data_IF_506941591500
#
_entry.id   IF_506941591500
#
_cell.length_a   1.000
_cell.length_b   1.000
_cell.length_c   1.000
_cell.angle_alpha   90.00
_cell.angle_beta   90.00
_cell.angle_gamma   90.00
#
_symmetry.space_group_name_H-M   'P 1'
#
loop_
_entity.id
_entity.type
_entity.pdbx_description
1 polymer ?
#
# COMPACT_ATOMS: atom_id res chain seq x y z
N UNK A 1 -11.14 -7.95 32.72
CA UNK A 1 -9.84 -8.21 33.15
C UNK A 1 -9.57 -9.81 32.99
N UNK A 2 -10.04 -10.20 34.65
CA UNK A 2 -9.72 -12.12 34.54
C UNK A 2 -10.80 -12.95 33.93
N UNK A 3 -11.54 -12.77 33.34
CA UNK A 3 -12.37 -13.48 32.54
C UNK A 3 -11.51 -13.85 30.97
N UNK A 4 -11.20 -12.62 30.53
CA UNK A 4 -10.02 -12.36 29.24
C UNK A 4 -8.76 -13.03 29.33
N UNK A 5 -8.26 -13.09 30.74
CA UNK A 5 -6.69 -13.95 31.42
C UNK A 5 -7.30 -14.68 31.01
N UNK A 6 -8.32 -15.64 31.85
CA UNK A 6 -8.67 -17.65 31.51
C UNK A 6 -8.95 -18.32 30.07
N UNK A 7 -9.45 -17.12 29.67
CA UNK A 7 -9.76 -17.51 27.84
C UNK A 7 -8.65 -17.94 26.98
N UNK A 8 -7.48 -16.47 27.35
CA UNK A 8 -5.88 -16.80 26.87
C UNK A 8 -5.25 -17.66 27.65
N UNK A 9 -5.28 -18.37 28.61
CA UNK A 9 -4.57 -19.33 29.27
C UNK A 9 -4.99 -20.52 29.17
N UNK A 10 -6.45 -20.32 28.28
CA UNK A 10 -6.71 -22.21 27.72
C UNK A 10 -6.31 -21.99 26.61
N UNK A 11 -6.04 -21.64 25.83
CA UNK A 11 -5.69 -21.49 23.97
C UNK A 11 -4.43 -21.23 24.06
N UNK A 12 -3.55 -21.40 24.88
CA UNK A 12 -2.12 -21.11 24.87
C UNK A 12 -1.44 -22.95 24.79
N UNK A 13 -1.22 -23.78 24.10
CA UNK A 13 -0.52 -24.69 24.24
C UNK A 13 0.89 -25.26 25.43
N UNK A 14 0.26 -26.18 26.25
CA UNK A 14 1.02 -26.31 27.14
C UNK A 14 2.51 -26.17 27.01
N UNK A 15 2.70 -26.89 26.03
CA UNK A 15 4.54 -26.54 25.56
C UNK A 15 5.11 -25.20 25.72
N UNK A 16 4.32 -24.21 25.26
CA UNK A 16 4.72 -22.80 25.61
C UNK A 16 4.63 -22.49 26.83
N UNK A 17 3.57 -22.56 27.62
CA UNK A 17 3.47 -22.55 29.28
C UNK A 17 4.40 -23.00 29.65
N UNK A 18 5.38 -24.16 29.32
CA UNK A 18 6.13 -24.69 30.36
C UNK A 18 7.51 -23.78 30.01
N UNK A 19 7.45 -23.46 28.73
CA UNK A 19 8.80 -22.66 28.20
C UNK A 19 8.87 -21.35 28.95
N UNK A 20 7.42 -20.67 29.38
CA UNK A 20 7.51 -19.61 29.60
C UNK A 20 8.08 -19.54 31.82
N UNK A 21 7.08 -20.86 31.97
CA UNK A 21 7.55 -21.59 33.59
C UNK A 21 8.95 -21.19 33.46
N UNK A 22 9.62 -22.35 32.73
CA UNK A 22 11.24 -22.14 32.69
C UNK A 22 12.19 -21.42 32.57
N UNK A 23 11.26 -20.12 31.58
CA UNK A 23 12.22 -19.01 31.48
C UNK A 23 11.85 -17.83 32.67
N UNK A 24 10.83 -17.84 33.48
CA UNK A 24 10.50 -17.37 34.69
C UNK A 24 10.87 -17.99 35.77
N UNK A 25 11.48 -19.34 35.45
CA UNK A 25 12.33 -19.45 36.76
C UNK A 25 13.22 -20.53 36.67
N UNK A 26 13.95 -20.83 35.57
CA UNK A 26 15.89 -20.87 34.98
C UNK A 26 16.58 -19.59 34.20
N UNK A 27 15.89 -18.89 33.42
CA UNK A 27 16.32 -18.23 33.33
C UNK A 27 16.54 -16.61 34.23
N UNK A 28 15.93 -16.49 34.93
CA UNK A 28 15.62 -16.40 36.22
C UNK A 28 16.89 -16.16 37.35
N UNK A 29 17.00 -17.26 37.41
CA UNK A 29 18.09 -18.18 38.17
C UNK A 29 19.71 -17.62 38.18
N UNK A 30 20.02 -17.59 36.74
CA UNK A 30 21.44 -17.49 36.64
C UNK A 30 21.23 -15.71 36.52
N UNK A 31 20.55 -15.28 36.27
CA UNK A 31 20.65 -13.41 36.18
C UNK A 31 20.73 -13.05 38.06
N UNK A 32 19.94 -13.92 38.59
CA UNK A 32 20.22 -13.60 40.20
C UNK A 32 21.69 -14.07 40.97
N UNK A 33 22.06 -15.16 39.93
CA UNK A 33 23.20 -15.62 40.38
C UNK A 33 24.55 -14.48 40.24
N UNK A 34 24.16 -13.56 38.96
CA UNK A 34 25.08 -12.73 38.45
C UNK A 34 25.19 -11.58 39.42
N UNK A 35 23.85 -11.04 39.91
CA UNK A 35 23.79 -9.54 40.52
C UNK A 35 23.48 -9.90 42.30
N UNK A 36 24.49 -10.19 42.88
CA UNK A 36 24.78 -10.69 44.08
C UNK A 36 24.41 -9.14 45.21
N UNK A 37 24.32 -7.98 44.23
CA UNK A 37 23.77 -6.12 45.27
C UNK A 37 22.14 -6.14 44.82
N UNK A 38 22.01 -6.85 44.25
CA UNK A 38 20.10 -6.44 44.15
C UNK A 38 19.40 -7.04 45.53
N UNK A 39 18.47 -6.12 45.84
CA UNK A 39 17.73 -6.36 46.97
C UNK A 39 16.67 -7.21 46.74
N UNK A 40 16.37 -8.36 47.27
CA UNK A 40 15.60 -9.67 47.09
C UNK A 40 13.93 -9.02 46.58
N UNK A 41 13.55 -7.62 47.08
CA UNK A 41 12.57 -7.38 47.04
C UNK A 41 11.91 -6.47 45.57
N UNK A 42 12.96 -6.25 45.03
CA UNK A 42 12.97 -5.68 43.75
C UNK A 42 12.61 -6.86 42.30
N UNK A 43 13.10 -8.08 42.83
CA UNK A 43 12.77 -9.46 41.81
C UNK A 43 11.53 -9.52 41.98
N UNK A 44 10.39 -9.41 42.78
CA UNK A 44 8.82 -9.43 42.80
C UNK A 44 8.64 -8.76 41.51
N UNK A 45 8.50 -7.49 41.36
CA UNK A 45 7.97 -6.29 40.15
C UNK A 45 8.65 -6.50 39.14
N UNK A 46 9.73 -7.43 38.99
CA UNK A 46 10.89 -7.80 37.70
C UNK A 46 10.15 -8.87 37.51
N UNK A 47 9.97 -9.82 38.17
CA UNK A 47 9.36 -11.00 37.65
C UNK A 47 7.76 -10.87 36.91
N UNK A 48 7.18 -10.34 37.84
CA UNK A 48 5.90 -9.48 37.38
C UNK A 48 5.57 -8.71 36.10
N UNK A 49 6.56 -7.78 36.08
CA UNK A 49 6.67 -7.68 34.63
C UNK A 49 6.80 -8.00 32.95
N UNK A 50 7.99 -8.96 33.37
CA UNK A 50 8.75 -10.37 32.88
C UNK A 50 7.50 -10.70 31.96
N UNK A 51 6.73 -11.47 33.46
CA UNK A 51 5.08 -12.29 33.20
C UNK A 51 4.81 -11.50 32.23
N UNK A 52 4.19 -10.17 32.22
CA UNK A 52 3.19 -9.40 31.80
C UNK A 52 3.93 -9.16 30.19
N UNK A 53 5.18 -8.71 30.27
CA UNK A 53 5.38 -8.51 28.41
C UNK A 53 5.45 -10.02 27.68
N UNK A 54 5.36 -11.10 28.39
CA UNK A 54 5.61 -12.21 27.70
C UNK A 54 4.63 -12.85 27.41
N UNK A 55 3.10 -13.03 28.27
CA UNK A 55 1.87 -12.20 28.16
C UNK A 55 1.06 -11.56 27.00
N UNK A 56 1.77 -10.09 26.80
CA UNK A 56 1.27 -9.64 25.61
C UNK A 56 2.14 -10.01 24.50
N UNK A 57 3.14 -10.37 24.03
CA UNK A 57 3.81 -11.29 23.13
C UNK A 57 3.24 -12.40 22.54
N UNK A 58 3.02 -13.07 23.20
CA UNK A 58 2.10 -14.59 23.25
C UNK A 58 0.21 -14.03 22.37
N UNK A 59 -0.04 -13.00 23.26
CA UNK A 59 -1.30 -12.36 22.98
C UNK A 59 -0.96 -11.92 20.98
N UNK A 60 -0.03 -11.25 21.40
CA UNK A 60 0.54 -10.64 19.76
C UNK A 60 1.08 -11.62 19.03
N UNK A 61 1.18 -12.73 19.51
CA UNK A 61 1.30 -13.65 18.33
C UNK A 61 0.45 -14.36 17.93
N UNK A 62 -0.46 -15.03 18.57
CA UNK A 62 -1.66 -15.50 18.57
C UNK A 62 -2.43 -14.28 18.01
N UNK A 63 -2.81 -13.29 18.17
CA UNK A 63 -3.91 -12.60 17.14
C UNK A 63 -2.91 -12.23 15.89
N UNK A 64 -1.93 -12.46 15.66
CA UNK A 64 -0.96 -12.28 14.21
C UNK A 64 -1.40 -13.71 13.51
N UNK A 65 -1.25 -15.05 14.25
CA UNK A 65 -1.20 -16.59 13.55
C UNK A 65 -2.67 -16.08 13.39
N UNK A 66 -3.73 -16.12 14.02
CA UNK A 66 -5.12 -15.91 13.66
C UNK A 66 -5.78 -15.19 12.36
N UNK A 67 -4.54 -13.71 12.59
CA UNK A 67 -4.73 -13.24 11.24
C UNK A 67 -4.56 -14.24 9.75
N UNK A 68 -3.34 -14.89 9.88
CA UNK A 68 -2.35 -15.49 8.85
C UNK A 68 -3.03 -16.81 8.64
N UNK A 69 -3.91 -17.01 9.53
CA UNK A 69 -4.74 -18.48 9.16
C UNK A 69 -5.57 -18.31 8.34
N UNK A 70 -6.17 -16.97 8.66
CA UNK A 70 -7.75 -16.34 7.89
C UNK A 70 -7.34 -15.54 6.76
N UNK A 71 -5.68 -14.89 6.69
CA UNK A 71 -5.22 -13.95 5.46
C UNK A 71 -4.02 -14.52 4.75
N UNK A 72 -4.14 -15.86 4.34
CA UNK A 72 -3.40 -16.14 2.87
C UNK A 72 -4.31 -15.61 1.48
N UNK A 73 -4.14 -14.07 1.21
CA UNK A 73 -5.10 -14.13 -0.05
C UNK A 73 -4.91 -14.88 -1.45
N UNK A 74 -3.65 -15.69 -1.25
CA UNK A 74 -3.66 -16.91 -2.34
C UNK A 74 -4.48 -17.92 -2.24
N UNK A 75 -5.29 -18.02 -1.01
CA UNK A 75 -6.44 -19.11 -0.92
C UNK A 75 -7.87 -18.04 -1.35
N UNK A 76 -8.04 -16.84 -1.25
CA UNK A 76 -9.47 -16.22 -1.71
C UNK A 76 -9.53 -16.25 -3.17
N UNK A 77 -10.67 -17.23 -3.30
CA UNK A 77 -11.18 -17.15 -4.94
C UNK A 77 -10.65 -15.94 -5.59
N UNK A 78 -10.79 -15.51 -6.70
CA UNK A 78 -10.94 -14.44 -7.65
C UNK A 78 -12.42 -13.33 -7.44
N UNK A 79 -13.57 -14.60 -7.49
CA UNK A 79 -14.71 -13.61 -7.37
C UNK A 79 -15.06 -13.05 -6.02
N UNK A 80 -14.60 -13.53 -4.98
CA UNK A 80 -14.61 -13.38 -3.64
C UNK A 80 -14.12 -11.95 -3.17
N UNK A 81 -12.54 -11.75 -3.72
CA UNK A 81 -11.55 -10.82 -3.82
C UNK A 81 -12.27 -9.66 -4.27
N UNK A 82 -12.55 -9.85 -5.81
CA UNK A 82 -12.88 -8.95 -6.57
C UNK A 82 -14.75 -8.02 -6.13
N UNK A 83 -15.53 -9.00 -5.17
CA UNK A 83 -16.77 -8.73 -4.42
C UNK A 83 -16.07 -7.82 -3.08
N UNK A 84 -15.32 -8.50 -2.72
CA UNK A 84 -14.12 -7.64 -1.27
C UNK A 84 -13.95 -5.77 -1.88
N UNK A 85 -13.26 -5.93 -2.94
CA UNK A 85 -12.79 -4.82 -3.21
C UNK A 85 -14.10 -3.88 -3.64
N UNK A 86 -14.94 -4.55 -4.86
CA UNK A 86 -16.33 -3.77 -5.04
C UNK A 86 -17.33 -3.03 -3.79
N UNK A 87 -17.12 -3.92 -2.72
CA UNK A 87 -18.05 -3.65 -1.48
C UNK A 87 -17.25 -2.80 -0.84
N UNK A 88 -15.85 -2.43 -0.76
CA UNK A 88 -15.09 -1.26 -0.19
C UNK A 88 -15.20 0.06 -0.72
N UNK A 89 -15.65 0.08 -2.38
CA UNK A 89 -15.39 1.04 -3.20
C UNK A 89 -16.63 1.37 -3.23
N UNK A 90 -17.92 0.70 -2.77
CA UNK A 90 -19.22 1.45 -3.05
C UNK A 90 -19.59 1.64 -1.37
N UNK A 91 -19.00 1.28 -0.71
CA UNK A 91 -19.01 2.06 0.57
C UNK A 91 -18.56 3.07 1.07
N UNK A 92 -17.48 3.41 -0.03
CA UNK A 92 -17.09 4.51 0.43
C UNK A 92 -17.68 5.66 -1.19
N UNK A 93 -18.68 5.23 -1.71
CA UNK A 93 -19.40 6.14 -2.59
C UNK A 93 -19.02 5.93 -4.02
N UNK A 94 -18.27 5.02 -4.35
CA UNK A 94 -17.88 4.76 -5.67
C UNK A 94 -18.88 4.38 -6.64
N UNK A 95 -19.05 4.62 -7.81
CA UNK A 95 -20.44 3.89 -8.81
C UNK A 95 -19.04 2.67 -9.36
N UNK A 96 -19.54 1.75 -9.54
CA UNK A 96 -18.34 0.56 -10.40
C UNK A 96 -19.42 0.42 -11.39
N UNK A 97 -18.18 -0.09 -12.38
CA UNK A 97 -18.89 -0.49 -13.59
C UNK A 97 -17.44 -1.87 -13.85
N UNK A 98 -18.01 -3.25 -13.94
CA UNK A 98 -17.08 -4.51 -14.25
C UNK A 98 -16.59 -4.23 -16.06
N UNK A 99 -15.20 -4.49 -16.21
CA UNK A 99 -14.86 -4.68 -17.96
C UNK A 99 -14.53 -5.83 -17.73
N UNK A 100 -14.41 -6.12 -19.13
CA UNK A 100 -14.14 -7.89 -18.89
C UNK A 100 -12.47 -7.11 -20.22
N UNK A 101 -11.45 -7.36 -19.56
CA UNK A 101 -10.22 -7.53 -20.33
C UNK A 101 -9.60 -8.92 -20.52
N UNK A 102 -8.93 -9.56 -21.58
CA UNK A 102 -8.50 -10.68 -22.10
C UNK A 102 -7.56 -10.80 -20.95
N UNK A 103 -6.66 -10.33 -20.17
CA UNK A 103 -5.43 -10.57 -19.29
C UNK A 103 -5.66 -10.09 -17.99
N UNK A 104 -7.31 -9.67 -17.69
CA UNK A 104 -7.11 -9.47 -16.12
C UNK A 104 -7.93 -11.00 -16.09
N UNK A 105 -7.83 -11.43 -14.47
CA UNK A 105 -8.93 -11.97 -14.04
C UNK A 105 -10.13 -11.07 -13.41
N UNK A 106 -9.91 -9.41 -13.38
CA UNK A 106 -11.36 -8.55 -13.23
C UNK A 106 -10.67 -7.29 -13.56
N UNK A 107 -11.50 -6.04 -13.84
CA UNK A 107 -10.96 -5.10 -14.14
C UNK A 107 -12.36 -4.48 -13.46
N UNK A 108 -12.15 -3.56 -12.32
CA UNK A 108 -12.66 -2.46 -12.04
C UNK A 108 -13.23 -0.78 -12.63
N UNK A 109 -13.48 -0.58 -13.30
CA UNK A 109 -13.72 0.88 -12.94
C UNK A 109 -14.34 1.55 -11.86
N UNK A 110 -14.00 2.37 -11.28
CA UNK A 110 -14.58 3.21 -10.15
C UNK A 110 -14.52 4.15 -10.36
N UNK A 111 -15.86 5.10 -10.56
CA UNK A 111 -15.73 6.71 -10.42
C UNK A 111 -15.98 7.10 -8.94
N UNK A 112 -15.66 8.08 -7.92
CA UNK A 112 -16.22 8.85 -7.37
C UNK A 112 -17.07 9.65 -7.65
N UNK A 113 -17.22 10.77 -6.48
CA UNK A 113 -18.83 11.77 -6.39
C UNK A 113 -17.76 12.84 -7.01
N UNK A 114 -16.81 12.88 -6.97
CA UNK A 114 -16.18 14.09 -7.67
C UNK A 114 -15.77 14.19 -9.16
N UNK A 115 -16.12 12.89 -9.65
CA UNK A 115 -15.87 12.38 -11.18
C UNK A 115 -14.61 11.77 -11.54
N UNK A 116 -13.59 11.73 -10.38
CA UNK A 116 -12.55 10.97 -10.69
C UNK A 116 -12.81 9.41 -10.69
N UNK A 117 -12.02 9.12 -12.00
CA UNK A 117 -12.04 7.56 -12.49
C UNK A 117 -10.87 6.96 -11.95
N UNK A 118 -10.87 5.95 -11.05
CA UNK A 118 -9.64 4.89 -10.99
C UNK A 118 -10.35 3.54 -11.25
N UNK A 119 -9.21 2.58 -12.33
CA UNK A 119 -9.19 1.19 -12.75
C UNK A 119 -8.47 0.34 -11.50
N UNK A 120 -9.07 -0.81 -11.17
CA UNK A 120 -8.60 -1.88 -10.20
C UNK A 120 -8.70 -3.13 -10.79
N UNK A 121 -7.21 -3.35 -11.42
CA UNK A 121 -7.73 -4.81 -11.64
C UNK A 121 -6.37 -5.59 -11.26
N UNK A 122 -6.85 -7.09 -11.19
CA UNK A 122 -5.70 -8.46 -11.34
C UNK A 122 -5.58 -8.74 -12.61
N UNK A 123 -4.20 -8.38 -12.84
CA UNK A 123 -3.71 -9.30 -14.08
C UNK A 123 -3.47 -11.04 -13.89
N UNK A 124 -3.86 -11.52 -14.89
CA UNK A 124 -3.15 -12.68 -15.19
C UNK A 124 -1.51 -12.83 -15.23
N UNK A 125 -1.21 -12.13 -16.07
CA UNK A 125 0.22 -12.09 -15.31
C UNK A 125 1.44 -12.47 -14.37
N UNK A 126 0.36 -11.59 -13.61
CA UNK A 126 0.72 -11.08 -12.06
C UNK A 126 -0.19 -11.36 -11.32
N UNK A 127 -0.82 -12.73 -10.64
CA UNK A 127 -2.01 -13.05 -9.76
C UNK A 127 -1.96 -12.60 -8.30
N UNK A 128 -0.52 -12.25 -8.29
CA UNK A 128 -0.39 -12.45 -6.60
C UNK A 128 -0.28 -10.79 -6.55
N UNK A 129 -0.41 -9.88 -7.61
CA UNK A 129 -0.99 -8.25 -6.95
C UNK A 129 -1.98 -7.83 -7.40
N UNK A 130 -2.53 -6.59 -7.03
CA UNK A 130 -3.60 -6.15 -7.10
C UNK A 130 -3.22 -4.14 -8.31
N UNK A 131 -3.73 -4.46 -9.13
CA UNK A 131 -3.20 -2.90 -9.98
C UNK A 131 -4.24 -2.16 -9.81
N UNK A 132 -3.81 -0.76 -9.21
CA UNK A 132 -4.72 0.17 -9.01
C UNK A 132 -4.03 1.52 -10.31
N UNK A 133 -5.07 1.66 -11.23
CA UNK A 133 -4.71 3.13 -12.34
C UNK A 133 -5.52 3.82 -12.17
N UNK A 134 -4.71 5.10 -12.42
CA UNK A 134 -5.55 6.60 -12.37
C UNK A 134 -4.97 7.33 -14.12
N UNK A 135 -6.30 7.27 -14.44
CA UNK A 135 -5.69 8.05 -16.31
C UNK A 135 -5.55 9.10 -15.89
N UNK A 136 -5.01 10.32 -16.38
CA UNK A 136 -4.68 11.68 -16.55
C UNK A 136 -4.42 11.51 -18.12
N UNK A 137 -5.56 12.25 -18.51
CA UNK A 137 -5.61 12.91 -20.18
C UNK A 137 -5.16 14.00 -19.92
N UNK A 138 -4.31 14.55 -21.14
CA UNK A 138 -3.68 15.51 -21.50
C UNK A 138 -4.60 16.42 -21.85
N UNK A 139 -4.54 17.53 -21.65
CA UNK A 139 -5.63 18.65 -22.80
C UNK A 139 -4.52 19.02 -23.72
N UNK A 140 -5.12 19.49 -25.08
CA UNK A 140 -4.24 19.88 -26.53
C UNK A 140 -3.25 21.21 -25.74
N UNK A 141 -3.59 22.28 -24.92
CA UNK A 141 -2.06 22.97 -24.32
C UNK A 141 -0.73 21.94 -23.68
N UNK A 142 -1.62 21.28 -22.70
CA UNK A 142 -0.39 20.70 -22.52
C UNK A 142 0.56 19.70 -23.44
N UNK A 143 -0.40 18.66 -24.48
CA UNK A 143 0.16 18.29 -25.50
C UNK A 143 1.45 19.33 -26.55
N UNK A 144 0.37 20.12 -26.73
CA UNK A 144 1.56 20.79 -27.38
C UNK A 144 2.76 21.78 -26.51
N UNK A 145 2.39 22.26 -25.30
CA UNK A 145 4.16 22.87 -24.52
C UNK A 145 4.81 21.61 -24.43
N UNK A 146 4.43 20.51 -24.23
CA UNK A 146 5.49 19.41 -24.33
C UNK A 146 5.56 19.04 -25.88
N UNK A 147 5.02 19.07 -26.53
CA UNK A 147 5.63 18.96 -27.86
C UNK A 147 6.69 20.29 -28.01
N UNK A 148 6.72 21.30 -27.52
CA UNK A 148 7.24 22.59 -28.22
C UNK A 148 8.45 22.20 -27.52
N UNK A 149 8.50 21.83 -26.35
CA UNK A 149 10.02 21.58 -25.53
C UNK A 149 11.19 21.19 -26.47
N UNK A 150 12.79 21.32 -26.33
CA UNK A 150 13.64 20.73 -26.72
C UNK A 150 13.34 19.45 -25.74
N UNK A 151 14.42 18.15 -26.64
CA UNK A 151 14.16 17.00 -26.21
C UNK A 151 14.98 16.86 -24.35
N UNK A 152 16.06 17.90 -24.47
CA UNK A 152 16.94 17.77 -23.29
C UNK A 152 15.57 18.31 -22.21
N UNK A 153 15.45 19.43 -22.17
CA UNK A 153 14.26 19.94 -21.34
C UNK A 153 12.91 18.71 -20.70
N UNK A 154 12.65 18.00 -22.07
CA UNK A 154 11.25 17.27 -22.13
C UNK A 154 12.24 16.06 -21.28
N UNK A 155 13.18 15.50 -21.27
CA UNK A 155 13.63 14.39 -20.72
C UNK A 155 14.19 14.63 -19.07
N UNK A 156 14.69 16.05 -19.13
CA UNK A 156 15.02 16.67 -17.39
C UNK A 156 13.72 16.81 -16.55
N UNK A 157 12.60 17.32 -16.89
CA UNK A 157 11.45 17.46 -16.81
C UNK A 157 10.55 15.69 -16.26
N UNK A 158 10.26 14.88 -17.74
CA UNK A 158 10.43 13.36 -17.17
C UNK A 158 11.31 12.71 -16.32
N UNK A 159 12.00 12.66 -16.30
CA UNK A 159 13.68 12.14 -15.22
C UNK A 159 12.92 13.06 -13.66
N UNK A 160 12.52 13.72 -13.67
CA UNK A 160 12.74 14.68 -12.08
C UNK A 160 11.18 14.08 -11.95
N UNK A 161 10.09 13.69 -13.27
CA UNK A 161 8.54 13.10 -12.80
C UNK A 161 8.86 12.06 -12.39
N UNK A 162 9.87 11.00 -12.80
CA UNK A 162 9.75 9.44 -12.70
C UNK A 162 10.39 9.06 -11.02
N UNK A 163 11.30 9.97 -10.70
CA UNK A 163 12.25 9.99 -9.24
C UNK A 163 11.00 10.31 -8.51
N UNK A 164 9.96 11.36 -8.58
CA UNK A 164 8.99 11.93 -7.44
C UNK A 164 8.05 11.04 -7.54
N UNK A 165 7.70 10.15 -8.95
CA UNK A 165 6.74 8.86 -8.59
C UNK A 165 7.55 7.83 -7.68
N UNK A 166 8.69 7.40 -8.26
CA UNK A 166 9.35 6.26 -7.41
C UNK A 166 9.24 6.54 -6.06
N UNK A 167 9.33 7.67 -5.61
CA UNK A 167 9.46 7.59 -4.17
C UNK A 167 7.52 7.31 -3.46
N UNK A 168 6.61 7.41 -4.25
CA UNK A 168 4.83 6.66 -4.21
C UNK A 168 5.08 5.41 -4.15
N UNK A 169 6.12 4.66 -4.73
CA UNK A 169 6.13 3.23 -5.28
C UNK A 169 5.06 3.72 -6.74
N UNK A 170 4.77 4.38 -7.50
CA UNK A 170 3.91 4.95 -8.61
C UNK A 170 5.02 4.47 -9.77
N UNK A 171 4.42 3.65 -10.80
CA UNK A 171 4.68 3.62 -11.76
C UNK A 171 3.98 4.58 -12.72
N UNK A 172 4.55 5.29 -13.83
CA UNK A 172 4.24 5.78 -14.65
C UNK A 172 4.17 5.51 -16.50
N UNK A 173 3.33 5.34 -16.37
CA UNK A 173 2.42 4.72 -18.22
C UNK A 173 2.18 5.61 -19.50
N UNK A 174 2.72 5.63 -20.59
CA UNK A 174 2.25 6.25 -21.29
C UNK A 174 1.46 5.86 -22.17
N UNK A 175 0.38 6.24 -22.93
CA UNK A 175 -0.39 5.53 -24.26
C UNK A 175 -0.29 6.49 -25.24
N UNK A 176 0.06 6.50 -26.41
CA UNK A 176 0.14 7.33 -27.67
C UNK A 176 -1.48 7.46 -27.86
N UNK A 177 -1.85 8.11 -28.74
CA UNK A 177 -3.31 7.87 -29.31
C UNK A 177 -3.07 6.81 -30.75
N UNK A 178 -1.72 6.76 -31.34
CA UNK A 178 -1.24 6.57 -32.45
C UNK A 178 0.49 6.09 -32.38
N UNK A 179 0.82 4.97 -33.41
CA UNK A 179 2.07 4.74 -32.82
C UNK A 179 3.39 5.88 -33.13
N UNK A 180 3.04 7.06 -33.81
CA UNK A 180 3.82 7.87 -34.20
C UNK A 180 3.30 9.71 -33.81
N UNK A 181 2.50 9.29 -33.14
CA UNK A 181 1.59 10.45 -32.18
C UNK A 181 2.50 10.45 -30.48
N UNK A 182 2.10 11.74 -30.06
CA UNK A 182 2.43 11.85 -28.71
C UNK A 182 1.42 11.54 -27.64
N UNK A 183 2.09 11.16 -26.40
CA UNK A 183 1.70 10.43 -25.66
C UNK A 183 0.16 11.53 -25.24
N UNK A 184 -1.08 11.21 -25.56
CA UNK A 184 -2.30 11.80 -25.08
C UNK A 184 -2.79 11.25 -23.71
N UNK A 185 -2.49 10.35 -23.08
CA UNK A 185 -2.84 9.99 -21.94
C UNK A 185 -1.69 9.37 -21.09
N UNK A 186 -2.02 9.44 -19.91
CA UNK A 186 -1.25 8.98 -18.91
C UNK A 186 -2.00 8.44 -17.90
N UNK A 187 -0.81 7.07 -17.60
CA UNK A 187 -1.75 6.56 -16.36
C UNK A 187 -0.33 6.33 -15.61
N UNK A 188 -1.31 6.28 -13.72
CA UNK A 188 -0.32 5.93 -13.06
C UNK A 188 -0.75 4.77 -12.35
N UNK A 189 0.45 3.77 -11.95
CA UNK A 189 -0.26 2.49 -11.56
C UNK A 189 0.67 2.36 -10.12
N UNK A 190 -0.01 1.96 -9.74
CA UNK A 190 0.74 1.24 -8.08
C UNK A 190 0.29 -0.62 -8.36
N UNK A 191 1.41 -1.18 -7.70
CA UNK A 191 1.30 -2.45 -7.39
C UNK A 191 1.25 -3.19 -6.01
N UNK A 192 0.17 -3.37 -5.95
CA UNK A 192 -0.06 -3.35 -4.67
C UNK A 192 0.33 -5.33 -4.33
N UNK A 193 1.01 -5.66 -3.40
CA UNK A 193 1.19 -7.14 -3.06
C UNK A 193 -0.42 -7.70 -2.59
N UNK A 194 -0.74 -9.03 -2.22
CA UNK A 194 -1.54 -9.50 -1.97
C UNK A 194 -0.79 -10.09 -0.45
N UNK A 195 -0.51 -9.14 0.16
CA UNK A 195 0.01 -9.89 1.65
C UNK A 195 -0.71 -9.65 2.96
N UNK A 196 -0.54 -10.18 4.20
CA UNK A 196 -1.36 -11.06 5.16
C UNK A 196 -2.09 -9.52 5.73
N UNK A 197 -1.52 -8.34 5.43
CA UNK A 197 -1.93 -7.20 5.92
C UNK A 197 -3.30 -6.17 5.03
N UNK A 198 -3.22 -7.05 3.96
CA UNK A 198 -4.20 -5.76 3.00
C UNK A 198 -5.59 -6.35 3.26
N UNK A 199 -6.16 -5.25 3.48
CA UNK A 199 -7.41 -4.77 4.11
C UNK A 199 -8.11 -3.47 3.63
N UNK A 200 -8.98 -3.04 3.90
CA UNK A 200 -9.70 -1.86 3.42
C UNK A 200 -9.01 -0.83 3.52
N UNK A 201 -8.65 -0.31 4.88
CA UNK A 201 -7.57 0.47 4.92
C UNK A 201 -6.19 0.62 3.98
N UNK A 202 -5.69 -0.43 4.38
CA UNK A 202 -4.57 -0.15 3.08
C UNK A 202 -4.78 -0.17 2.01
N UNK A 203 -6.14 -0.78 1.13
CA UNK A 203 -6.37 -0.33 0.10
C UNK A 203 -6.57 1.09 -0.77
N UNK A 204 -7.29 1.48 0.79
CA UNK A 204 -7.81 3.31 0.19
C UNK A 204 -6.31 3.97 0.42
N UNK A 205 -5.46 3.38 1.33
CA UNK A 205 -4.04 4.31 1.49
C UNK A 205 -3.29 4.32 -0.18
N UNK A 206 -3.04 3.04 -0.04
CA UNK A 206 -2.90 2.90 -1.71
C UNK A 206 -3.33 3.73 -2.91
N UNK A 207 -5.11 4.02 -2.38
CA UNK A 207 -5.47 4.32 -3.49
C UNK A 207 -4.92 5.68 -3.42
N UNK A 208 -4.60 6.43 -2.15
CA UNK A 208 -4.69 7.71 -2.13
C UNK A 208 -3.14 8.26 -2.51
N UNK A 209 -2.35 7.38 -2.85
CA UNK A 209 -0.81 7.31 -3.50
C UNK A 209 -1.11 7.67 -4.60
N UNK A 210 -1.63 6.97 -5.16
CA UNK A 210 -2.33 6.38 -6.92
C UNK A 210 -2.67 8.48 -7.00
N UNK A 211 -3.93 8.77 -6.27
CA UNK A 211 -4.00 10.11 -6.33
C UNK A 211 -3.18 11.28 -5.97
N UNK A 212 -2.56 11.15 -5.23
CA UNK A 212 -1.58 12.25 -4.87
C UNK A 212 -0.29 12.26 -5.98
N UNK A 213 -0.40 10.81 -6.70
CA UNK A 213 0.75 11.11 -7.62
C UNK A 213 0.22 12.09 -9.16
N UNK A 214 -1.03 11.79 -9.15
CA UNK A 214 -2.08 12.29 -10.22
C UNK A 214 -2.11 14.49 -10.23
N UNK A 215 -1.31 14.85 -8.69
CA UNK A 215 -1.55 15.96 -8.64
C UNK A 215 0.51 16.65 -8.78
N UNK A 216 1.24 14.89 -8.84
CA UNK A 216 2.55 15.36 -9.06
C UNK A 216 2.57 15.89 -10.21
N UNK A 217 2.33 14.87 -11.19
CA UNK A 217 2.40 14.95 -12.35
C UNK A 217 2.05 16.48 -12.82
N UNK A 218 0.53 16.18 -12.09
CA UNK A 218 -0.16 18.00 -12.74
C UNK A 218 0.92 19.01 -12.28
N UNK A 219 1.56 19.48 -11.53
CA UNK A 219 2.66 19.83 -11.19
C UNK A 219 3.95 20.36 -12.09
N UNK A 220 4.41 18.79 -12.70
CA UNK A 220 5.54 18.78 -13.25
C UNK A 220 5.13 19.15 -15.16
N UNK A 221 3.35 19.13 -15.18
CA UNK A 221 3.09 19.73 -16.42
C UNK A 221 2.64 20.90 -16.70
N UNK A 222 2.48 21.38 -15.79
CA UNK A 222 2.25 23.31 -15.23
C UNK A 222 4.03 23.83 -15.48
N UNK A 223 4.99 22.89 -14.95
CA UNK A 223 6.26 23.54 -15.43
C UNK A 223 6.34 23.54 -16.73
N UNK A 224 6.26 22.72 -17.53
CA UNK A 224 6.17 22.21 -18.98
C UNK A 224 5.86 23.86 -19.59
N UNK A 225 4.52 23.77 -19.14
CA UNK A 225 3.55 24.44 -19.76
C UNK A 225 4.55 26.25 -19.65
N UNK A 226 4.68 26.62 -18.46
CA UNK A 226 5.36 27.47 -18.29
C UNK A 226 6.65 27.57 -18.97
N UNK A 227 7.66 26.71 -19.31
CA UNK A 227 8.51 26.93 -19.82
C UNK A 227 8.68 27.46 -21.18
N UNK A 228 7.67 26.43 -21.99
CA UNK A 228 7.02 26.67 -22.98
C UNK A 228 6.61 28.24 -23.36
N UNK A 229 5.89 28.47 -22.63
CA UNK A 229 5.31 30.42 -22.72
C UNK A 229 6.82 31.36 -22.63
N UNK A 230 7.64 31.13 -21.96
CA UNK A 230 8.96 31.29 -21.66
C UNK A 230 9.76 31.61 -22.90
N UNK A 231 9.91 30.60 -23.21
CA UNK A 231 10.64 30.25 -24.99
C UNK A 231 9.87 30.82 -25.73
N UNK A 232 8.67 30.67 -26.02
CA UNK A 232 8.12 31.35 -27.07
C UNK A 232 7.89 33.49 -26.91
N UNK A 233 8.27 33.69 -26.01
CA UNK A 233 7.97 35.34 -25.69
C UNK A 233 9.54 35.84 -26.19
N UNK A 234 10.91 35.19 -25.87
CA UNK A 234 11.86 34.94 -26.28
C UNK A 234 11.84 35.13 -27.77
N UNK A 235 11.40 34.22 -28.54
CA UNK A 235 11.93 34.00 -30.43
C UNK A 235 10.91 34.62 -30.79
N UNK A 236 9.77 35.82 -29.68
CA UNK A 236 8.89 36.98 -30.72
C UNK A 236 9.27 38.45 -30.81
N UNK A 237 10.62 38.08 -30.16
CA UNK A 237 10.91 39.50 -30.89
C UNK A 237 12.41 39.78 -31.51
#
# INVERSE_FOLDING_TARGET
MWKWTKDTITHVPREILWVLLGFAFGAGADVIAYFQSVPVYLYIPLGLYSFVLALAAVSLSLHIKDRSKKASPSGVSVEALESTISGWLLKAGYRITRSATPDSFFTLSAIDTLGRNVSVTRLKIDPDRLSIYEGYTLSNNQINALGSLSEDVSAEIFEDLRIDLANFDIELGAIPEKEDEPATIFYLRDRVVFEFLFNEDRFFERLSYVRRATTVVSEYLLRALRISEATSQENGT
#
